data_IF_284970509119
#
_entry.id   IF_284970509119
#
_cell.length_a   1.000
_cell.length_b   1.000
_cell.length_c   1.000
_cell.angle_alpha   90.00
_cell.angle_beta   90.00
_cell.angle_gamma   90.00
#
_symmetry.space_group_name_H-M   'P 1'
#
loop_
_entity.id
_entity.type
_entity.pdbx_description
1 polymer ?
#
# COMPACT_ATOMS: atom_id res chain seq x y z
N UNK A 1 2.24 -15.68 -9.58
CA UNK A 1 1.88 -14.67 -11.14
C UNK A 1 3.06 -13.69 -11.62
N UNK A 2 2.62 -12.54 -10.34
CA UNK A 2 4.33 -11.35 -10.84
C UNK A 2 5.62 -12.24 -11.58
N UNK A 3 6.49 -12.97 -11.08
CA UNK A 3 7.39 -13.81 -10.92
C UNK A 3 7.24 -14.50 -12.36
N UNK A 4 6.17 -14.97 -13.10
CA UNK A 4 5.89 -15.81 -14.16
C UNK A 4 5.45 -14.30 -15.76
N UNK A 5 5.00 -13.34 -14.81
CA UNK A 5 4.53 -12.55 -15.80
C UNK A 5 6.35 -11.54 -16.21
N UNK A 6 7.18 -11.57 -15.34
CA UNK A 6 8.15 -11.01 -15.36
C UNK A 6 9.35 -11.56 -16.25
N UNK A 7 9.31 -12.99 -16.35
CA UNK A 7 9.95 -14.03 -16.98
C UNK A 7 9.44 -13.91 -18.56
N UNK A 8 7.95 -13.70 -18.65
CA UNK A 8 7.41 -13.75 -20.17
C UNK A 8 7.46 -12.46 -20.65
N UNK A 9 7.42 -11.56 -20.08
CA UNK A 9 7.47 -10.30 -20.91
C UNK A 9 8.89 -8.96 -19.95
N UNK A 10 9.35 -8.47 -21.02
CA UNK A 10 10.12 -7.02 -20.59
C UNK A 10 9.56 -5.90 -20.56
N UNK A 11 8.66 -5.70 -19.40
CA UNK A 11 7.61 -4.91 -18.87
C UNK A 11 7.79 -4.21 -17.34
N UNK A 12 7.48 -3.05 -16.80
CA UNK A 12 7.21 -2.74 -15.87
C UNK A 12 5.76 -3.22 -15.22
N UNK A 13 5.52 -3.55 -13.90
CA UNK A 13 4.79 -4.62 -13.60
C UNK A 13 4.84 -3.75 -12.23
N UNK A 14 2.63 -3.08 -11.91
CA UNK A 14 2.25 -2.58 -11.04
C UNK A 14 1.35 -3.32 -10.50
N UNK A 15 1.31 -3.57 -9.25
CA UNK A 15 0.10 -4.32 -8.68
C UNK A 15 -1.02 -3.34 -7.38
N UNK A 16 -2.16 -3.41 -8.00
CA UNK A 16 -3.08 -2.99 -6.95
C UNK A 16 -4.01 -3.56 -6.60
N UNK A 17 -4.48 -3.70 -5.73
CA UNK A 17 -5.84 -4.26 -4.75
C UNK A 17 -6.58 -3.90 -3.77
N UNK A 18 -7.46 -4.33 -3.44
CA UNK A 18 -8.61 -3.99 -2.28
C UNK A 18 -8.31 -4.78 -0.96
N UNK A 19 -8.20 -4.22 0.40
CA UNK A 19 -7.81 -4.85 1.50
C UNK A 19 -9.52 -5.39 1.79
N UNK A 20 -10.68 -5.53 1.08
CA UNK A 20 -11.63 -5.90 1.26
C UNK A 20 -11.75 -7.54 2.16
N UNK A 21 -10.90 -7.75 2.02
CA UNK A 21 -10.32 -9.80 2.41
C UNK A 21 -9.54 -9.64 3.95
N UNK A 22 -9.07 -8.43 4.06
CA UNK A 22 -7.88 -8.46 5.16
C UNK A 22 -6.54 -8.81 4.52
N UNK A 23 -6.49 -9.42 3.52
CA UNK A 23 -4.91 -10.33 3.07
C UNK A 23 -4.56 -9.38 1.74
N UNK A 24 -4.88 -7.88 1.78
CA UNK A 24 -4.27 -7.53 0.40
C UNK A 24 -2.72 -6.95 0.89
N UNK A 25 -2.50 -6.51 1.97
CA UNK A 25 -1.06 -6.18 2.72
C UNK A 25 0.06 -7.21 2.27
N UNK A 26 -0.86 -8.39 2.99
CA UNK A 26 -0.25 -9.95 2.59
C UNK A 26 0.29 -9.98 1.27
N UNK A 27 -0.55 -10.25 0.18
CA UNK A 27 -0.60 -10.02 -0.96
C UNK A 27 0.51 -9.25 -1.87
N UNK A 28 0.72 -7.90 -1.56
CA UNK A 28 1.31 -6.76 -1.62
C UNK A 28 2.89 -7.56 -1.66
N UNK A 29 3.14 -7.80 -0.35
CA UNK A 29 4.40 -8.17 0.48
C UNK A 29 4.75 -9.31 -0.38
N UNK A 30 3.72 -10.28 -0.76
CA UNK A 30 4.38 -11.43 -1.72
C UNK A 30 4.64 -10.77 -3.47
N UNK A 31 3.87 -10.29 -3.90
CA UNK A 31 4.36 -9.40 -5.18
C UNK A 31 5.45 -8.69 -5.15
N UNK A 32 5.93 -7.94 -3.85
CA UNK A 32 7.32 -7.40 -3.69
C UNK A 32 8.43 -8.35 -3.65
N UNK A 33 8.05 -9.34 -3.02
CA UNK A 33 9.65 -10.18 -2.67
C UNK A 33 9.68 -11.21 -4.39
N UNK A 34 7.91 -11.07 -4.97
CA UNK A 34 8.01 -11.93 -6.48
C UNK A 34 8.89 -10.63 -7.53
N UNK A 35 9.16 -9.60 -7.27
CA UNK A 35 9.74 -8.59 -8.30
C UNK A 35 8.69 -7.91 -8.80
N UNK A 36 7.76 -7.16 -7.91
CA UNK A 36 6.50 -6.07 -8.81
C UNK A 36 7.47 -4.86 -8.60
N UNK A 37 7.63 -3.93 -9.76
CA UNK A 37 8.11 -3.10 -9.48
C UNK A 37 7.09 -1.47 -9.07
N UNK A 38 5.86 -1.85 -8.31
CA UNK A 38 5.52 -0.77 -8.01
C UNK A 38 4.24 -1.44 -7.54
N UNK A 39 3.63 -0.89 -6.25
CA UNK A 39 2.40 -1.27 -5.63
C UNK A 39 1.73 0.17 -5.20
N UNK A 40 0.21 0.01 -5.14
CA UNK A 40 -0.69 1.10 -4.62
C UNK A 40 -0.95 0.66 -3.12
N UNK A 41 -1.11 1.69 -2.55
CA UNK A 41 -1.58 1.79 -1.47
C UNK A 41 -2.25 3.27 -1.03
N UNK A 42 -2.91 3.02 0.30
CA UNK A 42 -3.80 4.54 0.54
C UNK A 42 -3.01 4.99 1.39
N UNK A 43 -3.22 6.44 2.26
CA UNK A 43 -2.49 6.85 3.43
C UNK A 43 -3.77 6.55 4.54
N UNK A 44 -2.97 5.74 6.07
CA UNK A 44 -3.99 4.98 6.60
C UNK A 44 -5.14 5.68 7.38
N UNK A 45 -4.84 6.59 7.52
CA UNK A 45 -6.83 6.93 7.69
C UNK A 45 -7.59 7.15 7.08
N UNK A 46 -7.49 7.07 5.52
CA UNK A 46 -7.97 6.33 4.35
C UNK A 46 -8.10 5.22 3.84
N UNK A 47 -7.05 4.09 4.58
CA UNK A 47 -7.01 3.08 3.78
C UNK A 47 -8.01 2.00 4.79
N UNK A 48 -7.61 0.64 4.48
CA UNK A 48 -8.43 -0.51 4.92
C UNK A 48 -9.75 -0.77 4.29
N UNK A 49 -10.24 -1.72 5.01
CA UNK A 49 -11.89 -1.91 4.13
C UNK A 49 -11.91 -2.38 3.25
N UNK A 50 -12.77 -1.41 2.35
CA UNK A 50 -12.56 -1.08 0.92
C UNK A 50 -11.50 -0.61 -0.09
N UNK A 51 -11.15 0.01 0.84
CA UNK A 51 -9.56 0.62 0.30
C UNK A 51 -8.31 -0.10 -0.21
N UNK A 52 -7.57 0.59 -0.39
CA UNK A 52 -5.79 -0.19 -0.37
C UNK A 52 -5.20 -1.01 0.89
N UNK A 53 -4.41 -1.08 0.86
CA UNK A 53 -3.47 -1.36 1.98
C UNK A 53 -2.86 0.20 2.83
N UNK A 54 -2.43 -0.08 3.77
CA UNK A 54 -2.09 1.46 4.62
C UNK A 54 -0.69 1.34 3.97
N UNK A 55 -0.11 2.61 3.99
CA UNK A 55 0.76 3.22 3.16
C UNK A 55 2.47 3.29 4.13
N UNK A 56 1.93 3.60 5.40
CA UNK A 56 2.50 3.38 6.49
C UNK A 56 3.35 1.91 6.95
N UNK A 57 2.15 1.18 6.98
CA UNK A 57 2.13 -0.34 7.26
C UNK A 57 3.28 -0.98 7.10
N UNK A 58 2.77 -1.11 5.36
CA UNK A 58 3.73 -1.22 4.46
C UNK A 58 5.25 -0.54 4.43
N UNK A 59 5.42 0.73 4.20
CA UNK A 59 6.82 1.62 4.33
C UNK A 59 7.45 0.69 5.95
N UNK A 60 6.95 0.83 6.73
CA UNK A 60 7.35 0.29 8.12
C UNK A 60 7.69 -1.21 7.97
N UNK A 61 6.82 -2.39 7.53
CA UNK A 61 7.21 -3.47 7.16
C UNK A 61 8.69 -3.41 6.27
N UNK A 62 8.67 -3.04 5.30
CA UNK A 62 10.15 -2.81 4.06
C UNK A 62 11.20 -2.17 4.86
N UNK A 63 11.35 -1.62 6.04
CA UNK A 63 12.42 -0.50 6.13
C UNK A 63 13.63 -1.65 6.36
N UNK A 64 14.44 -1.14 6.38
CA UNK A 64 15.63 -1.80 6.64
C UNK A 64 15.72 -3.32 5.68
N UNK A 65 14.92 -3.68 4.75
CA UNK A 65 15.05 -4.56 3.63
C UNK A 65 15.72 -4.34 2.68
N UNK A 66 16.04 -5.31 1.47
CA UNK A 66 16.26 -5.17 0.34
C UNK A 66 15.57 -4.29 -0.36
N UNK A 67 14.11 -4.38 -0.12
CA UNK A 67 12.93 -3.60 -0.68
C UNK A 67 12.42 -2.02 -0.13
N UNK A 68 13.64 -1.54 0.50
CA UNK A 68 13.27 -0.44 1.25
C UNK A 68 12.55 0.64 0.09
N UNK A 69 11.93 1.22 0.45
CA UNK A 69 11.14 2.13 -0.08
C UNK A 69 11.98 3.97 0.27
N UNK A 70 12.66 3.65 1.31
CA UNK A 70 13.35 5.30 1.61
C UNK A 70 12.27 6.21 1.83
N UNK A 71 10.81 6.35 2.01
CA UNK A 71 9.90 6.48 2.46
C UNK A 71 10.51 7.48 3.81
N UNK A 72 9.93 8.55 4.49
CA UNK A 72 9.87 8.92 5.66
C UNK A 72 8.67 8.78 6.38
N UNK A 73 8.79 7.81 7.16
CA UNK A 73 7.62 7.52 8.03
C UNK A 73 6.72 8.77 8.79
N UNK A 74 7.99 9.48 9.07
CA UNK A 74 7.20 10.73 9.85
C UNK A 74 6.77 11.72 9.05
N UNK A 75 6.83 11.96 7.82
CA UNK A 75 6.04 12.64 7.14
C UNK A 75 4.90 12.16 6.48
N UNK A 76 4.90 10.95 6.25
CA UNK A 76 3.66 9.99 6.23
C UNK A 76 2.29 10.09 7.36
N UNK A 77 2.91 10.08 8.57
CA UNK A 77 2.22 10.06 9.68
C UNK A 77 1.43 11.62 9.79
N UNK A 78 2.51 12.55 9.38
CA UNK A 78 1.51 13.91 9.16
C UNK A 78 0.53 14.12 7.98
N UNK A 79 0.70 13.56 7.21
CA UNK A 79 -0.64 12.91 6.07
C UNK A 79 -1.60 12.74 6.60
N UNK A 80 -1.56 11.69 7.51
CA UNK A 80 -2.01 10.58 7.73
C UNK A 80 -3.15 11.30 8.68
N UNK A 81 -2.45 12.12 9.73
CA UNK A 81 -3.34 13.12 10.72
C UNK A 81 -3.96 13.96 9.99
N UNK A 82 -3.78 15.05 9.23
CA UNK A 82 -4.42 15.72 8.17
C UNK A 82 -5.45 15.08 7.67
N UNK A 83 -5.42 14.26 6.96
CA UNK A 83 -6.58 13.29 6.92
C UNK A 83 -7.58 12.43 7.21
N UNK A 84 -7.05 12.39 9.17
CA UNK A 84 -7.99 11.36 9.85
C UNK A 84 -8.60 12.75 10.01
N UNK A 85 -8.66 14.35 10.09
CA UNK A 85 -9.18 15.66 10.29
C UNK A 85 -10.13 15.78 8.67
N UNK A 86 -9.82 15.54 8.00
CA UNK A 86 -10.47 15.81 6.69
C UNK A 86 -11.74 14.85 6.49
N UNK A 87 -11.59 13.88 6.87
CA UNK A 87 -12.88 12.45 6.26
C UNK A 87 -13.98 12.77 7.89
N UNK A 88 -13.38 13.36 8.83
CA UNK A 88 -14.54 13.92 9.71
C UNK A 88 -15.68 14.84 9.18
N UNK A 89 -15.31 15.37 8.28
CA UNK A 89 -15.47 16.16 6.92
C UNK A 89 -17.15 15.48 6.26
N UNK A 90 -16.75 14.50 6.21
CA UNK A 90 -17.58 12.61 5.08
C UNK A 90 -18.07 12.35 6.16
N UNK A 91 -18.39 12.26 7.52
CA UNK A 91 -18.91 11.65 8.51
C UNK A 91 -20.29 10.97 7.57
N UNK A 92 -20.93 11.46 7.02
CA UNK A 92 -22.50 11.02 6.58
C UNK A 92 -22.81 10.08 5.38
N UNK A 93 -21.03 9.92 4.88
CA UNK A 93 -21.17 9.36 3.80
C UNK A 93 -20.00 7.67 4.23
N UNK A 94 -19.82 7.57 5.53
CA UNK A 94 -18.99 6.40 5.92
C UNK A 94 -20.19 5.02 5.45
N UNK A 95 -19.04 4.55 5.28
CA UNK A 95 -19.71 2.73 5.16
C UNK A 95 -19.77 1.67 6.38
#
# INVERSE_FOLDING_TARGET
LVSEIKKRFEVRLHLHCHATTGMAEMALLKAIEAGVDGVDTAISSMSATYGHPATEALVATLAGTEHDTGLDILKLENIAAYFREVRKKYHAFEG
#
